data_IF_588618877309
#
_entry.id   IF_588618877309
#
_cell.length_a   1.000
_cell.length_b   1.000
_cell.length_c   1.000
_cell.angle_alpha   90.00
_cell.angle_beta   90.00
_cell.angle_gamma   90.00
#
_symmetry.space_group_name_H-M   'P 1'
#
loop_
_entity.id
_entity.type
_entity.pdbx_description
1 polymer ?
#
# COMPACT_ATOMS: atom_id res chain seq x y z
N UNK A 1 17.45 -1.93 -2.67
CA UNK A 1 16.23 -2.33 -1.54
C UNK A 1 15.80 -1.22 -1.32
N UNK A 2 14.30 -0.36 -1.67
CA UNK A 2 13.69 0.56 -0.94
C UNK A 2 12.74 0.35 0.09
N UNK A 3 12.60 0.97 1.36
CA UNK A 3 11.43 1.30 2.44
C UNK A 3 9.86 1.89 1.30
N UNK A 4 8.90 0.95 1.39
CA UNK A 4 7.73 1.47 0.51
C UNK A 4 6.28 1.77 1.34
N UNK A 5 6.11 3.04 1.42
CA UNK A 5 5.07 3.21 2.59
C UNK A 5 3.44 3.02 1.65
N UNK A 6 2.93 2.18 1.91
CA UNK A 6 1.75 1.05 1.43
C UNK A 6 0.23 2.11 1.44
N UNK A 7 -0.18 3.11 0.56
CA UNK A 7 -1.44 3.94 1.02
C UNK A 7 -2.17 2.80 0.07
N UNK A 8 -3.35 2.44 0.88
CA UNK A 8 -4.46 1.51 0.31
C UNK A 8 -6.02 2.49 1.09
N UNK A 9 -7.52 1.85 0.36
CA UNK A 9 -8.11 1.97 1.32
C UNK A 9 -7.76 0.76 2.23
N UNK A 10 -8.63 1.76 3.57
CA UNK A 10 -8.92 0.57 4.45
C UNK A 10 -10.74 0.82 5.68
N UNK A 11 -10.67 2.14 5.59
CA UNK A 11 -12.12 2.36 6.03
C UNK A 11 -13.18 1.28 5.15
N UNK A 12 -14.30 1.75 5.96
CA UNK A 12 -15.58 1.35 5.10
C UNK A 12 -15.77 -0.31 4.88
N UNK A 13 -15.63 -1.26 4.10
CA UNK A 13 -15.42 -2.44 4.16
C UNK A 13 -13.95 -3.20 4.29
N UNK A 14 -13.64 -2.94 5.91
CA UNK A 14 -12.72 -3.37 6.37
C UNK A 14 -11.47 -4.37 6.18
N UNK A 15 -12.52 -5.55 6.02
CA UNK A 15 -12.46 -6.98 5.32
C UNK A 15 -12.11 -7.04 4.30
N UNK A 16 -12.83 -6.52 3.52
CA UNK A 16 -12.27 -6.45 2.22
C UNK A 16 -11.31 -5.69 1.84
N UNK A 17 -11.02 -4.45 2.49
CA UNK A 17 -9.97 -3.42 1.81
C UNK A 17 -8.81 -3.94 2.62
N UNK A 18 -8.57 -4.80 3.97
CA UNK A 18 -7.34 -5.47 4.41
C UNK A 18 -6.59 -6.63 4.10
N UNK A 19 -7.83 -7.60 3.06
CA UNK A 19 -6.94 -8.12 1.96
C UNK A 19 -6.72 -7.46 0.77
N UNK A 20 -7.31 -6.76 0.40
CA UNK A 20 -6.75 -5.89 -0.88
C UNK A 20 -4.91 -5.09 -0.38
N UNK A 21 -5.41 -4.39 1.15
CA UNK A 21 -3.95 -3.53 1.49
C UNK A 21 -3.04 -4.81 1.66
N UNK A 22 -3.36 -6.39 1.94
CA UNK A 22 -1.94 -7.40 2.22
C UNK A 22 -1.47 -7.86 0.60
N UNK A 23 -2.62 -7.73 -0.36
CA UNK A 23 -1.96 -7.51 -1.70
C UNK A 23 -1.06 -7.02 -2.21
N UNK A 24 -1.40 -5.47 -1.96
CA UNK A 24 -0.46 -4.29 -1.86
C UNK A 24 1.22 -4.64 -1.52
N UNK A 25 0.86 -5.22 -0.06
CA UNK A 25 2.13 -5.60 0.37
C UNK A 25 3.02 -6.44 -0.24
N UNK A 26 2.24 -7.67 -0.72
CA UNK A 26 2.63 -8.52 -1.73
C UNK A 26 3.52 -7.66 -2.88
N UNK A 27 2.58 -6.85 -3.75
CA UNK A 27 3.29 -6.38 -4.62
C UNK A 27 4.72 -5.58 -4.70
N UNK A 28 4.56 -4.91 -3.33
CA UNK A 28 5.84 -4.13 -2.70
C UNK A 28 6.91 -5.10 -2.75
N UNK A 29 6.55 -6.26 -2.34
CA UNK A 29 8.15 -7.44 -1.85
C UNK A 29 8.28 -8.05 -3.55
N UNK A 30 7.23 -8.47 -4.42
CA UNK A 30 7.55 -8.74 -5.64
C UNK A 30 8.10 -8.30 -6.48
N UNK A 31 8.27 -6.76 -6.09
CA UNK A 31 9.00 -5.82 -6.56
C UNK A 31 10.48 -5.76 -6.60
N UNK A 32 10.77 -6.15 -4.91
CA UNK A 32 12.26 -6.25 -4.70
C UNK A 32 12.32 -5.05 -3.49
N UNK A 33 11.30 -4.95 -2.79
CA UNK A 33 11.15 -3.63 -1.86
C UNK A 33 10.77 -4.26 -0.76
N UNK A 34 11.01 -3.64 0.72
CA UNK A 34 10.26 -3.16 1.63
C UNK A 34 8.96 -3.07 1.83
N UNK A 35 8.27 -2.70 3.05
CA UNK A 35 6.85 -1.88 2.93
C UNK A 35 6.67 -1.96 4.00
N UNK A 36 5.78 -0.78 4.01
CA UNK A 36 5.39 -0.29 5.82
C UNK A 36 3.75 0.33 4.99
N UNK A 37 2.89 -0.45 6.39
CA UNK A 37 1.29 -0.09 6.19
C UNK A 37 1.11 -0.29 7.36
N UNK A 38 0.55 1.02 7.52
CA UNK A 38 0.58 1.64 9.30
C UNK A 38 -1.34 1.67 9.29
N UNK A 39 -2.02 1.52 8.46
CA UNK A 39 -3.38 1.04 8.66
C UNK A 39 -3.74 0.05 8.62
N UNK A 40 -2.45 -1.20 8.56
CA UNK A 40 -2.79 -2.77 9.30
C UNK A 40 -1.67 -2.95 10.39
N UNK A 41 -1.06 -2.63 11.16
CA UNK A 41 -0.33 -2.16 12.49
C UNK A 41 -1.10 -1.59 12.99
N UNK A 42 -1.18 0.02 13.47
CA UNK A 42 -1.89 0.59 13.91
C UNK A 42 -3.46 0.23 14.62
N UNK A 43 -4.51 -0.38 14.07
CA UNK A 43 -5.81 -1.10 14.22
C UNK A 43 -5.54 -2.21 15.12
N UNK A 44 -4.63 -2.44 15.38
CA UNK A 44 -4.32 -3.71 15.94
C UNK A 44 -3.83 -3.79 17.66
N UNK A 45 -3.74 -1.93 17.84
CA UNK A 45 -3.01 -1.92 18.76
C UNK A 45 -3.83 -0.50 19.43
N UNK A 46 -4.47 0.42 18.75
CA UNK A 46 -5.49 1.50 18.92
C UNK A 46 -6.95 1.19 18.39
N UNK A 47 -7.26 2.36 19.15
CA UNK A 47 -9.13 2.07 19.39
C UNK A 47 -9.55 2.91 18.22
N UNK A 48 -9.42 2.79 16.57
CA UNK A 48 -10.10 3.32 15.48
C UNK A 48 -11.59 4.26 16.17
N UNK A 49 -12.42 3.86 16.95
CA UNK A 49 -14.02 4.35 17.63
C UNK A 49 -13.11 5.70 18.34
N UNK A 50 -12.17 6.13 18.57
CA UNK A 50 -11.42 7.05 19.87
C UNK A 50 -10.73 8.16 19.05
N UNK A 51 -10.92 9.07 19.31
CA UNK A 51 -10.73 10.07 17.99
C UNK A 51 -9.13 10.62 18.35
N UNK A 52 -8.93 10.31 19.99
CA UNK A 52 -7.74 10.92 20.28
C UNK A 52 -6.55 9.19 19.84
N UNK A 53 -6.57 8.28 19.77
CA UNK A 53 -6.00 6.85 19.10
C UNK A 53 -5.95 6.93 17.96
N UNK A 54 -7.17 7.76 17.34
CA UNK A 54 -6.99 7.93 15.36
C UNK A 54 -5.80 8.66 15.16
N UNK A 55 -6.36 9.95 16.15
CA UNK A 55 -4.78 11.13 15.57
C UNK A 55 -3.49 10.46 16.07
N UNK A 56 -3.45 10.08 17.23
CA UNK A 56 -1.70 9.46 17.40
C UNK A 56 -1.45 8.15 16.04
N UNK A 57 -2.45 7.97 15.83
CA UNK A 57 -2.09 6.78 14.85
C UNK A 57 -2.03 7.13 13.20
N UNK A 58 -2.60 8.32 13.02
CA UNK A 58 -2.27 9.29 11.83
C UNK A 58 -0.95 9.88 12.12
N UNK A 59 -0.71 10.10 12.97
CA UNK A 59 1.04 10.97 13.35
C UNK A 59 1.83 10.23 13.66
N UNK A 60 1.79 8.95 14.16
CA UNK A 60 2.62 8.11 13.69
C UNK A 60 2.89 7.30 12.45
N UNK A 61 1.72 7.62 11.94
CA UNK A 61 1.86 6.98 10.21
C UNK A 61 2.71 8.34 9.86
N UNK A 62 2.31 9.60 9.61
CA UNK A 62 3.08 9.91 8.81
C UNK A 62 4.78 10.25 9.51
N UNK A 63 4.91 10.42 11.01
CA UNK A 63 6.76 10.12 11.35
C UNK A 63 7.15 8.96 10.73
N UNK A 64 6.74 7.92 10.66
CA UNK A 64 6.71 6.66 9.70
C UNK A 64 7.46 7.28 7.98
N UNK A 65 6.45 7.65 7.64
CA UNK A 65 6.37 8.10 6.19
C UNK A 65 7.56 9.24 5.74
N UNK A 66 8.04 9.63 7.04
CA UNK A 66 9.32 10.54 6.71
C UNK A 66 10.32 9.41 6.55
N UNK A 67 10.47 8.62 6.97
CA UNK A 67 11.78 7.40 6.93
C UNK A 67 11.54 6.59 5.49
N UNK A 68 10.69 6.33 4.93
CA UNK A 68 10.35 5.84 3.70
C UNK A 68 10.68 6.44 2.87
N UNK A 69 11.36 5.36 1.28
CA UNK A 69 12.33 6.12 0.37
C UNK A 69 11.18 6.57 -0.92
N UNK A 70 9.67 6.07 -0.69
CA UNK A 70 8.93 6.08 -1.18
C UNK A 70 7.44 5.64 -1.08
N UNK A 71 6.12 6.74 -1.07
CA UNK A 71 4.67 6.24 -0.84
C UNK A 71 4.30 6.11 -2.08
N UNK A 72 3.90 4.72 -2.54
CA UNK A 72 2.80 3.60 -3.58
C UNK A 72 1.64 4.04 -2.78
N UNK A 73 0.44 4.41 -3.79
CA UNK A 73 -0.64 4.26 -3.50
C UNK A 73 -1.50 3.48 -4.20
N UNK A 74 -2.04 2.72 -3.80
CA UNK A 74 -3.27 1.48 -4.01
C UNK A 74 -4.41 1.78 -4.62
N UNK A 75 -4.79 1.08 -5.36
CA UNK A 75 -6.41 1.10 -5.85
C UNK A 75 -6.55 2.16 -7.09
N UNK A 76 -7.84 2.15 -6.72
CA UNK A 76 -8.54 2.92 -8.39
C UNK A 76 -9.51 4.46 -7.66
N UNK A 77 -9.68 4.17 -5.87
CA UNK A 77 -9.97 5.33 -5.04
C UNK A 77 -9.00 6.12 -3.94
N UNK A 78 -8.99 7.39 -3.66
CA UNK A 78 -8.12 8.07 -3.30
C UNK A 78 -8.92 8.46 -1.83
N UNK A 79 -9.03 7.91 -0.73
CA UNK A 79 -9.34 7.78 0.66
C UNK A 79 -9.25 9.51 1.18
N UNK A 80 -10.10 9.81 2.06
CA UNK A 80 -9.58 11.09 3.19
C UNK A 80 -7.81 10.94 3.62
N UNK A 81 -7.72 9.50 3.95
CA UNK A 81 -6.76 9.13 4.64
C UNK A 81 -5.33 9.32 3.79
N UNK A 82 -5.79 8.34 2.61
CA UNK A 82 -5.07 8.49 1.33
C UNK A 82 -4.27 9.77 1.17
N UNK A 83 -5.17 10.65 1.06
CA UNK A 83 -5.03 12.10 0.42
C UNK A 83 -4.31 12.89 1.70
N UNK A 84 -4.35 12.61 2.82
CA UNK A 84 -3.45 13.34 3.73
C UNK A 84 -2.03 12.73 3.68
N UNK A 85 -1.71 11.37 3.55
CA UNK A 85 -0.74 10.22 3.63
C UNK A 85 0.45 11.12 2.35
N UNK A 86 -0.38 10.96 1.11
CA UNK A 86 0.06 12.12 -0.07
C UNK A 86 0.21 13.41 -0.06
N UNK A 87 -0.51 14.25 0.42
CA UNK A 87 0.27 15.59 0.72
C UNK A 87 1.06 15.67 1.48
N UNK A 88 1.34 14.59 2.81
CA UNK A 88 2.06 14.51 3.40
C UNK A 88 4.02 13.96 3.03
N UNK A 89 3.43 12.88 2.14
CA UNK A 89 4.78 12.93 1.21
C UNK A 89 5.35 13.61 0.09
N UNK A 90 4.39 14.64 -0.37
CA UNK A 90 4.56 15.82 -1.29
C UNK A 90 5.28 16.80 -0.57
N UNK A 91 4.87 17.20 0.84
CA UNK A 91 5.95 18.06 1.40
C UNK A 91 7.09 17.84 2.08
N UNK A 92 7.10 16.33 2.49
CA UNK A 92 8.90 16.10 2.43
C UNK A 92 9.58 15.45 1.22
N UNK A 93 8.73 16.16 0.19
CA UNK A 93 9.78 15.73 -1.23
C UNK A 93 9.74 14.10 -1.68
N UNK A 94 8.93 12.96 -0.62
CA UNK A 94 9.31 12.10 -0.81
C UNK A 94 8.25 11.38 -2.13
N UNK A 95 8.72 10.80 -3.61
CA UNK A 95 8.08 10.03 -4.43
C UNK A 95 6.91 9.82 -4.17
N UNK A 96 5.95 9.79 -4.74
CA UNK A 96 4.50 9.29 -4.52
C UNK A 96 4.46 8.46 -6.33
N UNK A 97 4.03 7.00 -6.11
CA UNK A 97 3.89 5.95 -7.48
C UNK A 97 2.46 6.09 -6.99
N UNK A 98 1.49 5.96 -8.20
CA UNK A 98 -0.12 5.27 -8.33
C UNK A 98 -0.26 4.18 -8.68
N UNK A 99 -0.48 2.96 -8.43
CA UNK A 99 -0.52 1.70 -8.80
C UNK A 99 -2.20 1.16 -9.29
N UNK A 100 -2.64 1.03 -9.96
CA UNK A 100 -3.91 0.70 -10.46
C UNK A 100 -4.58 -0.55 -10.24
N UNK A 101 -5.60 -0.84 -9.44
CA UNK A 101 -5.84 -2.02 -8.85
C UNK A 101 -5.89 -3.47 -10.49
N UNK A 102 -5.98 -2.94 -11.22
CA UNK A 102 -5.46 -3.54 -12.55
C UNK A 102 -4.51 -4.02 -12.56
N UNK A 103 -3.14 -2.78 -12.30
CA UNK A 103 -1.84 -4.06 -12.31
C UNK A 103 -1.34 -4.40 -11.54
N UNK A 104 -2.18 -4.46 -10.65
CA UNK A 104 -2.00 -5.37 -8.90
C UNK A 104 -2.31 -7.00 -9.75
N UNK A 105 -3.38 -6.77 -10.60
CA UNK A 105 -4.11 -8.01 -11.17
C UNK A 105 -3.10 -8.64 -11.80
N UNK A 106 -2.85 -8.17 -12.71
CA UNK A 106 -1.95 -8.68 -13.97
C UNK A 106 -0.43 -9.31 -13.86
N UNK A 107 0.06 -8.95 -12.34
CA UNK A 107 1.13 -9.08 -11.60
C UNK A 107 1.25 -10.40 -10.58
N UNK A 108 -0.88 -10.48 -9.89
CA UNK A 108 -0.46 -12.12 -9.41
C UNK A 108 -0.20 -13.32 -9.59
N UNK A 109 -0.43 -13.46 -11.41
CA UNK A 109 -0.48 -14.36 -12.22
C UNK A 109 1.27 -14.92 -11.63
N UNK A 110 1.27 -16.47 -11.53
CA UNK A 110 2.61 -16.96 -11.11
C UNK A 110 3.53 -17.24 -12.25
N UNK A 111 4.97 -16.73 -11.44
CA UNK A 111 5.80 -17.12 -12.69
C UNK A 111 6.00 -18.10 -13.86
N UNK A 112 5.20 -19.61 -13.80
CA UNK A 112 4.83 -20.48 -14.41
C UNK A 112 4.12 -20.30 -15.71
N UNK A 113 3.27 -19.60 -15.87
CA UNK A 113 2.52 -18.58 -16.63
C UNK A 113 3.47 -17.76 -17.56
N UNK A 114 3.94 -16.97 -16.86
CA UNK A 114 4.67 -15.93 -17.64
C UNK A 114 5.36 -16.01 -18.84
N UNK A 115 5.93 -17.85 -19.08
CA UNK A 115 6.70 -18.08 -20.48
C UNK A 115 5.79 -19.41 -20.84
N UNK A 116 4.78 -19.25 -21.04
CA UNK A 116 3.72 -20.47 -21.92
C UNK A 116 3.79 -20.52 -23.41
N UNK A 117 4.42 -19.42 -23.62
CA UNK A 117 4.04 -19.26 -25.35
C UNK A 117 5.45 -19.18 -26.02
N UNK A 118 6.71 -20.01 -26.10
CA UNK A 118 7.35 -20.59 -27.00
C UNK A 118 7.93 -22.13 -26.51
N UNK A 119 6.67 -22.77 -27.78
CA UNK A 119 6.98 -24.70 -27.89
C UNK A 119 6.07 -24.81 -28.74
N UNK A 120 5.41 -25.21 -30.20
CA UNK A 120 6.29 -25.79 -30.89
C UNK A 120 5.88 -25.46 -32.68
N UNK A 121 6.34 -25.16 -33.41
CA UNK A 121 5.86 -25.25 -34.66
C UNK A 121 6.76 -26.43 -34.95
N UNK A 122 6.26 -27.60 -34.56
CA UNK A 122 6.35 -28.86 -35.96
C UNK A 122 5.46 -28.63 -36.52
#
# INVERSE_FOLDING_TARGET
>A
MKLIYVASPYAGDIKRNTEFAKKACWFVMNEGHAFFAPHLLYPQVLDEHDSDDRQLGLDMGKAALAHCDELWVFGDTISCGMQNEIDTARKLGIPVKYVAAQEMAERERPFAERHSSCSMRM
#
